data_IF_527971376505
#
_entry.id   IF_527971376505
#
_cell.length_a   1.000
_cell.length_b   1.000
_cell.length_c   1.000
_cell.angle_alpha   90.00
_cell.angle_beta   90.00
_cell.angle_gamma   90.00
#
_symmetry.space_group_name_H-M   'P 1'
#
loop_
_entity.id
_entity.type
_entity.pdbx_description
1 polymer ?
#
# COMPACT_ATOMS: atom_id res chain seq x y z
N UNK A 1 -13.66 20.70 0.47
CA UNK A 1 -12.45 20.63 -0.69
C UNK A 1 -13.16 19.59 -1.41
N UNK A 2 -13.17 19.50 -2.78
CA UNK A 2 -13.32 17.93 -3.61
C UNK A 2 -12.07 16.84 -3.23
N UNK A 3 -12.70 15.98 -2.54
CA UNK A 3 -11.86 14.67 -2.53
C UNK A 3 -11.54 14.12 -3.83
N UNK A 4 -10.41 14.68 -4.18
CA UNK A 4 -9.36 14.28 -5.30
C UNK A 4 -9.45 13.12 -5.24
N UNK A 5 -10.31 12.19 -6.27
CA UNK A 5 -9.99 10.90 -6.54
C UNK A 5 -8.48 10.58 -5.17
N UNK A 6 -8.61 9.39 -4.89
CA UNK A 6 -7.57 9.26 -4.11
C UNK A 6 -6.22 8.78 -4.62
N UNK A 7 -5.62 9.96 -4.85
CA UNK A 7 -4.40 10.19 -5.81
C UNK A 7 -3.04 8.63 -5.32
N UNK A 8 -3.79 7.84 -4.72
CA UNK A 8 -2.61 6.96 -4.37
C UNK A 8 -2.76 5.77 -5.34
N UNK A 9 -3.81 5.12 -6.07
CA UNK A 9 -3.95 4.03 -6.75
C UNK A 9 -3.76 4.16 -8.19
N UNK A 10 -2.43 4.41 -8.33
CA UNK A 10 -1.79 4.45 -10.13
C UNK A 10 -1.71 3.14 -10.46
N UNK A 11 -1.64 2.14 -9.92
CA UNK A 11 -1.59 0.56 -10.12
C UNK A 11 -2.58 -0.24 -10.75
N UNK A 12 -4.38 0.77 -9.70
CA UNK A 12 -4.99 -0.04 -10.37
C UNK A 12 -5.25 0.32 -11.69
N UNK A 13 -4.77 0.88 -12.77
CA UNK A 13 -5.06 1.16 -14.05
C UNK A 13 -4.46 -0.19 -14.66
N UNK A 14 -3.89 -0.83 -14.69
CA UNK A 14 -3.49 -2.01 -15.22
C UNK A 14 -4.87 -3.15 -14.53
N UNK A 15 -5.66 -2.75 -13.86
CA UNK A 15 -6.28 -3.92 -13.68
C UNK A 15 -8.02 -3.91 -13.40
N UNK A 16 -7.96 -2.56 -13.55
CA UNK A 16 -9.52 -1.75 -13.02
C UNK A 16 -10.74 -2.76 -13.66
N UNK A 17 -10.89 -3.34 -15.03
CA UNK A 17 -11.84 -3.47 -15.65
C UNK A 17 -11.53 -5.37 -15.03
N UNK A 18 -11.02 -5.42 -14.45
CA UNK A 18 -10.67 -7.18 -13.99
C UNK A 18 -11.39 -7.26 -12.85
N UNK A 19 -10.67 -5.94 -11.80
CA UNK A 19 -11.37 -5.69 -10.26
C UNK A 19 -13.00 -5.91 -10.77
N UNK A 20 -13.42 -4.89 -11.25
CA UNK A 20 -15.20 -4.75 -11.39
C UNK A 20 -15.64 -5.54 -11.69
N UNK A 21 -15.02 -5.69 -12.73
CA UNK A 21 -15.72 -7.98 -13.15
C UNK A 21 -15.84 -8.95 -12.13
N UNK A 22 -14.56 -9.06 -11.07
CA UNK A 22 -14.27 -10.23 -10.46
C UNK A 22 -15.47 -9.67 -9.19
N UNK A 23 -15.24 -8.44 -8.61
CA UNK A 23 -16.24 -8.35 -7.41
C UNK A 23 -17.82 -8.33 -7.43
N UNK A 24 -18.26 -7.87 -8.47
CA UNK A 24 -19.47 -8.33 -9.03
C UNK A 24 -19.78 -10.25 -8.75
N UNK A 25 -18.85 -10.72 -9.87
CA UNK A 25 -19.23 -12.20 -9.89
C UNK A 25 -19.12 -12.85 -8.49
N UNK A 26 -17.76 -12.45 -7.69
CA UNK A 26 -17.56 -13.29 -6.17
C UNK A 26 -18.63 -12.60 -5.33
N UNK A 27 -19.18 -11.60 -5.35
CA UNK A 27 -20.66 -11.26 -4.28
C UNK A 27 -21.54 -11.85 -4.66
N UNK A 28 -21.85 -11.97 -5.90
CA UNK A 28 -23.45 -12.23 -6.01
C UNK A 28 -23.46 -13.54 -5.75
N UNK A 29 -22.71 -14.80 -5.82
CA UNK A 29 -22.61 -15.80 -5.64
C UNK A 29 -23.85 -16.61 -6.51
N UNK A 30 -24.00 -16.17 -7.80
CA UNK A 30 -25.13 -16.47 -8.54
C UNK A 30 -24.77 -16.07 -9.84
N UNK A 31 -26.15 -16.88 -10.58
CA UNK A 31 -25.88 -16.46 -12.27
C UNK A 31 -26.37 -14.86 -12.59
N UNK A 32 -25.04 -13.75 -13.39
CA UNK A 32 -25.31 -12.74 -13.53
C UNK A 32 -25.25 -12.46 -15.42
N UNK A 33 -26.26 -12.51 -15.47
CA UNK A 33 -26.82 -11.74 -17.35
C UNK A 33 -25.70 -11.02 -17.77
N UNK A 34 -24.95 -10.91 -18.41
CA UNK A 34 -23.87 -9.80 -19.62
C UNK A 34 -24.80 -8.50 -19.26
N UNK A 35 -26.23 -8.29 -19.33
CA UNK A 35 -26.61 -6.85 -19.74
C UNK A 35 -26.41 -6.58 -18.52
N UNK A 36 -26.71 -7.30 -16.74
CA UNK A 36 -26.47 -6.67 -15.72
C UNK A 36 -24.98 -6.15 -15.43
N UNK A 37 -24.00 -7.42 -15.98
CA UNK A 37 -22.51 -6.89 -15.45
C UNK A 37 -22.18 -5.60 -16.45
N UNK A 38 -22.99 -5.56 -17.41
CA UNK A 38 -22.54 -4.11 -18.36
C UNK A 38 -23.17 -3.06 -17.52
N UNK A 39 -24.50 -3.14 -17.01
CA UNK A 39 -24.42 -2.08 -16.32
C UNK A 39 -23.73 -1.97 -14.65
N UNK A 40 -23.46 -2.74 -14.20
CA UNK A 40 -22.85 -2.74 -13.40
C UNK A 40 -21.38 -2.42 -13.09
N UNK A 41 -21.02 -2.59 -14.31
CA UNK A 41 -19.33 -2.11 -14.53
C UNK A 41 -19.19 -0.90 -15.36
N UNK A 42 -20.26 -0.55 -16.40
CA UNK A 42 -20.18 0.50 -17.41
C UNK A 42 -19.60 -0.23 -18.86
N UNK A 43 -18.93 -1.66 -18.55
CA UNK A 43 -18.29 -1.63 -20.16
C UNK A 43 -19.15 -2.24 -20.82
N UNK A 44 -18.94 -2.69 -22.33
CA UNK A 44 -19.89 -3.26 -22.95
C UNK A 44 -19.57 -4.61 -22.78
N UNK A 45 -20.86 -5.31 -23.26
CA UNK A 45 -21.27 -7.19 -23.34
C UNK A 45 -20.40 -7.70 -24.13
N UNK A 46 -19.65 -6.94 -24.83
CA UNK A 46 -19.23 -7.88 -26.03
C UNK A 46 -17.44 -7.43 -25.25
N UNK A 47 -16.83 -5.91 -24.29
CA UNK A 47 -15.70 -6.38 -23.84
C UNK A 47 -15.62 -6.99 -22.64
N UNK A 48 -16.82 -7.29 -21.74
CA UNK A 48 -16.74 -8.08 -20.36
C UNK A 48 -16.97 -9.51 -21.34
N UNK A 49 -17.45 -9.80 -22.03
CA UNK A 49 -17.67 -11.55 -22.86
C UNK A 49 -15.97 -11.76 -22.99
N UNK A 50 -14.88 -10.84 -23.54
CA UNK A 50 -13.96 -11.06 -23.75
C UNK A 50 -12.81 -11.12 -22.90
N UNK A 51 -13.25 -10.42 -21.48
CA UNK A 51 -12.41 -10.21 -20.54
C UNK A 51 -12.85 -11.95 -20.20
N UNK A 52 -13.93 -12.15 -19.69
CA UNK A 52 -14.73 -13.19 -19.22
C UNK A 52 -13.74 -14.66 -19.48
N UNK A 53 -13.68 -14.34 -20.93
CA UNK A 53 -12.83 -15.69 -21.97
C UNK A 53 -11.39 -15.94 -21.48
N UNK A 54 -10.58 -14.46 -21.58
CA UNK A 54 -9.34 -14.17 -20.82
C UNK A 54 -9.07 -15.08 -19.42
N UNK A 55 -10.15 -14.46 -18.63
CA UNK A 55 -9.70 -14.92 -17.05
C UNK A 55 -10.23 -16.40 -16.59
N UNK A 56 -11.21 -17.05 -17.79
CA UNK A 56 -11.36 -18.33 -17.53
C UNK A 56 -10.27 -19.11 -17.61
N UNK A 57 -9.07 -18.89 -18.42
CA UNK A 57 -8.02 -19.68 -18.92
C UNK A 57 -7.05 -19.57 -17.91
N UNK A 58 -6.88 -18.45 -17.02
CA UNK A 58 -6.51 -18.17 -16.16
C UNK A 58 -6.92 -18.09 -14.58
N UNK A 59 -7.71 -19.17 -14.15
CA UNK A 59 -8.08 -18.84 -12.59
C UNK A 59 -7.07 -20.25 -11.90
N UNK A 60 -7.36 -19.16 -10.77
CA UNK A 60 -6.22 -20.44 -9.65
C UNK A 60 -7.34 -21.46 -9.36
N UNK A 61 -6.56 -23.04 -9.19
CA UNK A 61 -7.26 -24.06 -9.10
C UNK A 61 -8.12 -24.16 -7.89
N UNK A 62 -9.07 -25.04 -8.78
CA UNK A 62 -10.73 -25.08 -7.94
C UNK A 62 -11.76 -23.77 -8.38
N UNK A 63 -11.07 -22.58 -9.11
CA UNK A 63 -11.76 -21.33 -9.53
C UNK A 63 -12.42 -21.94 -11.13
N UNK A 64 -13.66 -21.56 -11.24
CA UNK A 64 -14.47 -21.51 -12.09
C UNK A 64 -15.09 -20.79 -12.43
N UNK A 65 -15.15 -20.08 -14.02
CA UNK A 65 -16.24 -19.48 -14.40
C UNK A 65 -17.07 -20.30 -15.53
N UNK A 66 -18.33 -20.50 -14.88
CA UNK A 66 -19.67 -21.53 -15.47
C UNK A 66 -19.94 -20.47 -16.86
N UNK A 67 -20.73 -20.97 -17.69
CA UNK A 67 -21.28 -19.82 -19.04
C UNK A 67 -22.39 -20.85 -19.12
N UNK A 68 -23.78 -19.99 -18.97
CA UNK A 68 -24.62 -20.35 -19.63
C UNK A 68 -25.76 -19.74 -20.51
N UNK A 69 -26.24 -19.66 -22.34
CA UNK A 69 -26.43 -18.98 -22.99
C UNK A 69 -27.59 -18.25 -22.46
N UNK A 70 -28.15 -18.67 -21.50
CA UNK A 70 -29.73 -18.13 -21.04
C UNK A 70 -29.63 -17.55 -19.97
N UNK A 71 -28.41 -18.12 -18.57
CA UNK A 71 -28.70 -17.36 -17.57
C UNK A 71 -27.34 -16.34 -17.59
N UNK A 72 -26.50 -16.35 -18.09
CA UNK A 72 -25.05 -15.75 -18.00
C UNK A 72 -23.79 -16.13 -17.75
N UNK A 73 -22.93 -15.66 -17.19
CA UNK A 73 -21.99 -16.39 -16.43
C UNK A 73 -22.16 -16.96 -14.95
N UNK A 74 -21.58 -17.21 -13.95
CA UNK A 74 -21.11 -17.54 -12.65
C UNK A 74 -19.68 -17.69 -12.45
N UNK A 75 -19.02 -17.58 -11.20
CA UNK A 75 -18.08 -17.86 -10.63
C UNK A 75 -18.31 -18.71 -9.68
N UNK A 76 -17.65 -19.90 -9.59
CA UNK A 76 -17.42 -21.12 -8.80
C UNK A 76 -16.02 -20.56 -7.78
N UNK A 77 -16.46 -20.95 -6.84
CA UNK A 77 -15.39 -20.48 -5.78
C UNK A 77 -15.48 -21.43 -4.89
N UNK A 78 -13.86 -22.42 -4.25
CA UNK A 78 -13.77 -23.14 -3.39
C UNK A 78 -14.51 -22.26 -1.73
N UNK A 79 -14.75 -23.25 -0.78
CA UNK A 79 -15.57 -22.96 0.61
C UNK A 79 -14.96 -21.58 0.99
N UNK A 80 -13.63 -22.05 1.27
CA UNK A 80 -12.79 -20.74 1.80
C UNK A 80 -12.31 -20.07 0.79
N UNK A 81 -12.72 -19.72 -0.30
CA UNK A 81 -11.98 -18.83 -1.41
C UNK A 81 -12.00 -16.87 -1.11
N UNK A 82 -11.22 -16.78 -1.00
CA UNK A 82 -11.31 -15.00 -0.92
C UNK A 82 -11.16 -14.20 -2.06
N UNK A 83 -11.84 -13.05 -1.94
CA UNK A 83 -11.84 -12.21 -3.31
C UNK A 83 -10.03 -12.04 -3.37
N UNK A 84 -9.34 -11.65 -2.03
CA UNK A 84 -7.98 -11.26 -2.11
C UNK A 84 -7.11 -12.74 -2.75
N UNK A 85 -7.38 -13.93 -2.64
CA UNK A 85 -6.63 -15.06 -2.96
C UNK A 85 -6.87 -14.89 -4.79
N UNK A 86 -8.26 -14.98 -5.06
CA UNK A 86 -8.10 -14.70 -6.67
C UNK A 86 -7.83 -13.62 -7.07
N UNK A 87 -7.47 -12.19 -6.54
CA UNK A 87 -7.05 -11.36 -6.77
C UNK A 87 -5.16 -10.97 -7.17
N UNK A 88 -4.78 -11.91 -6.09
CA UNK A 88 -3.24 -11.96 -6.00
C UNK A 88 -3.06 -12.83 -7.28
N UNK A 89 -3.60 -13.64 -7.54
CA UNK A 89 -3.41 -14.77 -8.98
C UNK A 89 -3.45 -13.96 -10.11
N UNK A 90 -4.67 -13.15 -10.55
CA UNK A 90 -4.78 -12.30 -11.45
C UNK A 90 -3.44 -10.90 -11.58
N UNK A 91 -3.42 -10.76 -10.46
CA UNK A 91 -2.29 -9.90 -10.04
C UNK A 91 -0.56 -10.18 -10.81
N UNK A 92 -0.62 -11.48 -10.06
CA UNK A 92 0.95 -12.53 -10.58
C UNK A 92 0.96 -12.56 -12.07
N UNK A 93 -0.19 -13.02 -12.80
CA UNK A 93 -0.40 -13.27 -13.91
C UNK A 93 -0.22 -12.04 -14.90
N UNK A 94 -0.64 -10.58 -14.53
CA UNK A 94 -0.04 -9.39 -15.35
C UNK A 94 0.83 -9.05 -15.94
N UNK A 95 1.56 -9.44 -17.10
CA UNK A 95 2.63 -9.02 -17.76
C UNK A 95 3.05 -7.45 -17.75
N UNK A 96 1.83 -6.15 -16.89
CA UNK A 96 2.00 -5.08 -17.03
C UNK A 96 3.23 -5.27 -15.50
N UNK A 97 2.32 -5.48 -14.38
CA UNK A 97 3.07 -6.06 -12.79
C UNK A 97 4.47 -6.68 -13.25
N UNK A 98 4.34 -7.93 -14.08
CA UNK A 98 5.69 -8.72 -14.13
C UNK A 98 6.60 -7.65 -14.49
N UNK A 99 6.84 -6.31 -15.97
CA UNK A 99 7.09 -6.27 -16.57
C UNK A 99 8.25 -5.20 -15.21
N UNK A 100 6.72 -4.34 -14.66
CA UNK A 100 7.16 -3.13 -13.56
C UNK A 100 8.06 -3.59 -12.32
N UNK A 101 7.80 -5.43 -12.14
CA UNK A 101 8.26 -6.07 -11.19
C UNK A 101 10.32 -5.71 -11.49
N UNK A 102 10.55 -6.59 -12.94
CA UNK A 102 11.79 -6.39 -13.35
C UNK A 102 12.37 -4.98 -12.88
N UNK A 103 11.88 -3.80 -13.99
CA UNK A 103 12.06 -2.31 -13.84
C UNK A 103 12.44 -1.95 -12.21
N UNK A 104 11.89 -2.67 -11.05
CA UNK A 104 11.61 -2.22 -9.57
C UNK A 104 12.64 -2.51 -9.12
N UNK A 105 13.11 -3.95 -9.26
CA UNK A 105 14.06 -5.07 -8.84
C UNK A 105 15.76 -5.20 -8.99
N UNK A 106 15.79 -4.90 -10.19
CA UNK A 106 17.00 -4.85 -10.80
C UNK A 106 17.81 -3.38 -11.72
N UNK A 107 18.90 -3.41 -10.80
CA UNK A 107 19.91 -2.27 -11.85
C UNK A 107 19.74 -1.97 -13.23
N UNK A 108 18.73 -1.88 -13.67
CA UNK A 108 18.23 -1.62 -15.49
C UNK A 108 17.75 -3.08 -16.09
N UNK A 109 16.83 -2.75 -16.67
CA UNK A 109 16.44 -4.41 -17.43
C UNK A 109 16.67 -3.65 -19.14
N UNK A 110 17.03 -4.50 -20.15
CA UNK A 110 16.69 -3.94 -21.90
C UNK A 110 15.31 -4.67 -22.31
N UNK A 111 14.97 -4.25 -23.29
CA UNK A 111 13.55 -5.18 -23.93
C UNK A 111 14.06 -6.24 -24.34
N UNK A 112 15.06 -6.85 -24.69
CA UNK A 112 15.74 -8.07 -25.14
C UNK A 112 15.01 -8.93 -23.37
N UNK A 113 15.81 -8.58 -22.44
CA UNK A 113 15.63 -9.42 -20.86
C UNK A 113 14.11 -9.09 -20.55
N UNK A 114 13.21 -8.27 -21.05
CA UNK A 114 11.88 -8.41 -20.55
C UNK A 114 10.97 -9.30 -21.58
N UNK A 115 11.54 -9.23 -22.76
CA UNK A 115 10.71 -10.26 -23.81
C UNK A 115 11.07 -11.46 -23.43
N UNK A 116 12.50 -11.88 -22.89
CA UNK A 116 12.66 -12.94 -22.28
C UNK A 116 11.85 -13.60 -20.75
N UNK A 117 11.86 -12.92 -20.41
CA UNK A 117 11.09 -12.84 -19.16
C UNK A 117 9.87 -13.30 -18.82
N UNK A 118 9.16 -12.07 -19.48
CA UNK A 118 7.96 -12.00 -19.37
C UNK A 118 6.95 -12.76 -20.76
N UNK A 119 7.82 -13.25 -21.26
CA UNK A 119 7.20 -13.89 -22.72
C UNK A 119 6.47 -13.52 -23.34
N UNK A 120 6.82 -11.68 -24.18
CA UNK A 120 6.02 -10.66 -24.52
C UNK A 120 7.09 -10.11 -25.89
N UNK A 121 5.63 -9.63 -27.01
CA UNK A 121 6.74 -9.27 -27.93
C UNK A 121 7.20 -7.75 -27.50
N UNK A 122 8.06 -7.66 -28.56
CA UNK A 122 8.89 -6.47 -28.17
C UNK A 122 7.79 -4.88 -28.36
N UNK A 123 7.27 -4.85 -29.61
CA UNK A 123 5.72 -4.02 -29.66
C UNK A 123 4.85 -4.00 -28.24
N UNK A 124 4.79 -5.20 -27.41
CA UNK A 124 3.91 -5.05 -26.53
C UNK A 124 4.87 -4.49 -25.05
N UNK A 125 6.17 -4.84 -25.47
CA UNK A 125 6.59 -4.17 -23.99
C UNK A 125 6.84 -2.46 -23.86
N UNK A 126 7.19 -1.83 -25.80
CA UNK A 126 7.18 -0.41 -25.42
C UNK A 126 5.27 -0.16 -25.01
N UNK A 127 4.46 -0.35 -25.77
CA UNK A 127 3.26 0.02 -25.26
C UNK A 127 3.14 -0.25 -23.23
N UNK A 128 3.81 -0.86 -22.94
CA UNK A 128 4.26 -1.51 -21.55
C UNK A 128 4.60 -0.14 -20.77
N UNK A 129 5.17 0.14 -21.33
CA UNK A 129 6.84 1.01 -20.84
C UNK A 129 6.24 2.48 -20.84
N UNK A 130 5.39 2.83 -21.83
CA UNK A 130 4.60 4.27 -22.03
C UNK A 130 3.53 4.22 -20.66
N UNK A 131 2.61 3.13 -20.83
CA UNK A 131 2.05 3.19 -19.46
C UNK A 131 2.25 2.77 -17.73
N UNK A 132 3.54 2.16 -18.02
CA UNK A 132 4.33 2.33 -16.46
C UNK A 132 5.14 3.82 -16.34
N UNK A 133 5.52 4.48 -17.29
CA UNK A 133 6.03 5.86 -17.42
C UNK A 133 4.63 6.82 -17.39
N UNK A 134 3.67 6.78 -17.00
CA UNK A 134 2.86 7.36 -16.98
C UNK A 134 2.18 7.25 -15.50
N UNK A 135 2.44 5.92 -14.85
CA UNK A 135 2.00 5.18 -13.34
C UNK A 135 3.64 5.87 -12.40
N UNK A 136 4.52 6.10 -12.93
CA UNK A 136 5.82 6.19 -12.78
C UNK A 136 5.30 7.83 -12.33
N UNK A 137 5.18 8.76 -13.06
CA UNK A 137 5.37 10.15 -13.31
C UNK A 137 4.61 10.47 -11.78
N UNK A 138 3.11 9.76 -12.02
CA UNK A 138 2.38 10.23 -10.90
C UNK A 138 2.71 10.13 -9.26
N UNK A 139 3.54 9.31 -9.63
CA UNK A 139 4.72 8.84 -8.22
C UNK A 139 5.61 9.65 -7.94
N UNK A 140 5.62 10.18 -8.72
CA UNK A 140 6.79 11.66 -9.06
C UNK A 140 8.46 11.00 -8.84
N UNK A 141 8.21 10.02 -9.53
CA UNK A 141 9.49 9.30 -10.29
C UNK A 141 9.47 9.14 -11.54
N UNK A 142 10.77 8.49 -12.74
CA UNK A 142 11.28 8.46 -13.32
C UNK A 142 11.32 7.42 -14.11
N UNK A 143 11.20 6.76 -15.59
CA UNK A 143 11.41 5.73 -15.86
C UNK A 143 12.58 6.01 -17.12
N UNK A 144 13.75 5.70 -17.11
CA UNK A 144 15.53 6.28 -17.71
C UNK A 144 15.17 5.49 -18.72
N UNK A 145 15.97 6.04 -19.48
CA UNK A 145 16.32 5.23 -21.40
C UNK A 145 17.17 4.02 -20.80
N UNK A 146 16.86 3.13 -22.26
CA UNK A 146 17.64 1.50 -21.59
C UNK A 146 18.79 2.02 -21.12
N UNK A 147 19.55 0.83 -20.18
CA UNK A 147 18.28 -0.01 -19.56
C UNK A 147 17.52 0.64 -18.68
N UNK A 148 16.21 0.38 -18.96
CA UNK A 148 15.05 0.85 -18.16
C UNK A 148 15.51 0.26 -16.39
N UNK A 149 15.56 1.49 -15.55
CA UNK A 149 15.30 1.88 -14.09
C UNK A 149 14.59 3.09 -14.00
N UNK A 150 14.06 2.82 -12.72
CA UNK A 150 13.92 3.87 -12.12
C UNK A 150 14.32 5.17 -11.71
N UNK A 151 14.97 6.19 -11.76
CA UNK A 151 15.92 7.15 -11.63
C UNK A 151 14.08 8.75 -10.82
N UNK A 152 15.37 9.37 -10.01
CA UNK A 152 14.43 10.37 -9.23
C UNK A 152 14.93 10.28 -7.94
N UNK A 153 14.14 10.93 -6.88
CA UNK A 153 14.39 10.86 -5.47
C UNK A 153 14.18 9.12 -5.10
N UNK A 154 15.46 9.34 -4.05
CA UNK A 154 15.18 7.89 -3.65
C UNK A 154 14.42 7.31 -2.59
N UNK A 155 13.55 8.44 -1.83
CA UNK A 155 12.79 8.59 -0.39
C UNK A 155 11.39 7.74 -1.70
N UNK A 156 11.30 8.70 -2.02
CA UNK A 156 10.33 8.58 -3.22
C UNK A 156 9.87 7.18 -4.10
N UNK A 157 11.01 7.01 -4.77
CA UNK A 157 11.44 5.33 -5.75
C UNK A 157 11.09 4.35 -4.12
N UNK A 158 11.75 4.47 -2.97
CA UNK A 158 11.52 3.62 -1.98
C UNK A 158 9.88 3.42 -1.74
N UNK A 159 9.22 4.07 -1.36
CA UNK A 159 7.73 4.04 -1.40
C UNK A 159 6.89 3.92 -2.34
N UNK A 160 7.36 3.77 -3.18
CA UNK A 160 6.96 3.47 -4.77
C UNK A 160 6.90 2.28 -4.98
N UNK A 161 8.10 1.42 -4.45
CA UNK A 161 8.47 -0.14 -4.75
C UNK A 161 7.96 -0.63 -3.49
N UNK A 162 7.18 0.21 -2.16
CA UNK A 162 6.65 -0.33 -1.10
C UNK A 162 4.83 -0.61 -1.00
N UNK A 163 4.71 0.62 -2.13
CA UNK A 163 3.34 0.05 -2.33
C UNK A 163 3.16 -0.77 -3.27
N UNK A 164 4.16 -0.67 -4.64
CA UNK A 164 3.69 -2.40 -5.21
C UNK A 164 3.88 -2.99 -4.31
N UNK A 165 4.82 -3.61 -3.65
CA UNK A 165 4.80 -4.99 -2.58
C UNK A 165 3.48 -5.20 -1.81
N UNK A 166 3.35 -3.65 -1.12
CA UNK A 166 1.97 -3.59 -0.54
C UNK A 166 0.88 -4.12 -1.13
N UNK A 167 1.11 -3.92 -2.53
CA UNK A 167 -0.08 -3.60 -3.90
C UNK A 167 -0.15 -5.67 -4.39
N UNK A 168 0.84 -5.96 -4.14
CA UNK A 168 1.39 -7.38 -5.03
C UNK A 168 0.95 -8.93 -3.99
N UNK A 169 1.45 -8.15 -3.02
CA UNK A 169 1.74 -9.45 -2.10
C UNK A 169 0.02 -10.16 -1.03
N UNK A 170 0.06 -11.38 -1.09
CA UNK A 170 -0.79 -12.21 -0.51
C UNK A 170 -0.27 -12.02 0.80
N UNK A 171 1.31 -12.70 1.06
CA UNK A 171 1.61 -13.18 1.53
C UNK A 171 3.68 -12.50 1.45
N UNK A 172 3.63 -11.12 2.14
CA UNK A 172 5.15 -10.33 2.67
C UNK A 172 5.57 -11.37 2.92
N UNK A 173 5.82 -12.66 3.72
CA UNK A 173 7.16 -12.88 4.02
C UNK A 173 8.11 -13.74 2.97
N UNK A 174 7.26 -14.13 1.78
CA UNK A 174 8.58 -14.78 0.93
C UNK A 174 9.27 -13.86 0.12
N UNK A 175 8.64 -12.50 0.02
CA UNK A 175 8.98 -11.20 -0.62
C UNK A 175 10.33 -10.65 0.05
N UNK A 176 10.80 -11.39 1.45
CA UNK A 176 12.22 -10.86 2.06
C UNK A 176 13.46 -11.75 1.90
N UNK A 177 14.12 -11.52 0.91
CA UNK A 177 15.48 -12.73 0.56
C UNK A 177 16.80 -11.87 1.16
N UNK A 178 17.00 -10.52 1.37
CA UNK A 178 17.93 -10.18 2.06
C UNK A 178 18.74 -10.59 2.97
N UNK A 179 17.94 -11.20 3.95
CA UNK A 179 18.33 -11.63 5.23
C UNK A 179 17.33 -12.12 5.58
N UNK A 180 17.47 -13.39 6.91
CA UNK A 180 16.83 -14.16 7.64
C UNK A 180 15.77 -13.55 8.32
N UNK A 181 14.22 -13.99 7.59
CA UNK A 181 13.38 -12.74 8.47
C UNK A 181 13.32 -13.08 10.45
N UNK A 182 13.05 -14.58 10.44
CA UNK A 182 12.83 -14.58 11.66
C UNK A 182 14.10 -14.25 12.45
N UNK A 183 15.31 -14.14 12.20
CA UNK A 183 16.29 -13.80 13.04
C UNK A 183 16.23 -12.01 13.19
N UNK A 184 15.49 -11.38 12.50
CA UNK A 184 15.24 -10.19 12.29
C UNK A 184 14.21 -9.60 13.26
N UNK A 185 13.10 -10.43 13.16
CA UNK A 185 11.89 -10.57 14.11
C UNK A 185 12.35 -10.75 15.24
N UNK A 186 13.37 -11.78 16.34
CA UNK A 186 13.37 -12.15 17.10
C UNK A 186 14.67 -10.81 18.05
N UNK A 187 15.56 -10.33 17.39
CA UNK A 187 16.48 -9.61 17.54
C UNK A 187 15.33 -7.97 18.04
N UNK A 188 14.43 -7.77 16.98
CA UNK A 188 13.85 -6.53 16.82
C UNK A 188 12.96 -6.63 18.13
N UNK A 189 12.63 -7.86 18.36
CA UNK A 189 11.29 -8.16 19.89
C UNK A 189 12.05 -8.10 20.96
N UNK A 190 13.65 -8.06 21.26
CA UNK A 190 14.67 -8.18 22.37
C UNK A 190 14.70 -6.79 22.55
N UNK A 191 14.95 -5.82 21.30
CA UNK A 191 15.65 -4.70 21.17
C UNK A 191 14.25 -3.66 21.84
N UNK A 192 13.00 -4.46 21.29
CA UNK A 192 12.00 -3.68 22.00
C UNK A 192 11.11 -3.85 23.18
N UNK A 193 11.97 -5.14 23.74
CA UNK A 193 11.80 -5.21 25.24
C UNK A 193 12.96 -3.97 25.92
N UNK A 194 13.69 -4.22 25.67
CA UNK A 194 15.01 -3.17 26.14
C UNK A 194 14.75 -2.21 26.16
N UNK A 195 14.24 -1.41 25.45
CA UNK A 195 13.35 -0.53 25.11
C UNK A 195 12.33 0.13 25.90
N UNK A 196 11.82 -0.72 26.19
CA UNK A 196 10.03 -0.36 26.37
C UNK A 196 9.05 0.04 25.45
N UNK A 197 9.58 -0.29 24.56
CA UNK A 197 8.58 0.38 23.31
C UNK A 197 7.63 -0.40 22.35
N UNK A 198 6.65 -0.14 22.11
CA UNK A 198 5.69 -1.16 21.42
C UNK A 198 5.30 -0.81 19.80
N UNK A 199 5.01 -1.58 19.06
CA UNK A 199 4.44 -1.19 17.84
C UNK A 199 3.31 -1.45 17.46
N UNK A 200 2.91 -0.88 16.33
CA UNK A 200 1.60 -1.41 15.84
C UNK A 200 1.44 -2.59 15.46
N UNK A 201 0.45 -3.54 15.25
CA UNK A 201 0.22 -4.68 14.22
C UNK A 201 0.65 -4.59 13.12
N UNK A 202 1.43 -5.55 12.75
CA UNK A 202 2.26 -5.32 11.45
C UNK A 202 3.69 -5.03 11.27
N UNK A 203 4.14 -4.17 12.16
CA UNK A 203 5.30 -2.96 12.31
C UNK A 203 6.08 -3.63 11.51
N UNK A 204 6.34 -4.92 12.41
CA UNK A 204 7.49 -5.76 12.24
C UNK A 204 8.12 -6.30 10.79
N UNK A 205 6.67 -6.81 9.85
CA UNK A 205 6.98 -7.26 8.83
C UNK A 205 6.94 -6.29 8.09
N UNK A 206 6.47 -4.64 8.16
CA UNK A 206 6.80 -3.78 7.70
C UNK A 206 7.72 -2.88 7.44
N UNK A 207 8.74 -3.10 8.54
CA UNK A 207 10.08 -2.77 8.92
C UNK A 207 11.01 -3.50 7.90
N UNK A 208 10.78 -5.13 8.50
CA UNK A 208 11.30 -5.92 7.43
C UNK A 208 11.24 -5.64 6.07
N UNK A 209 10.57 -5.54 5.39
CA UNK A 209 9.83 -5.01 3.60
C UNK A 209 10.92 -3.80 3.83
N UNK A 210 10.78 -2.69 4.78
CA UNK A 210 11.57 -1.45 4.17
C UNK A 210 13.44 -1.44 4.47
N UNK A 211 13.29 -2.50 5.40
CA UNK A 211 14.82 -3.13 5.24
C UNK A 211 15.32 -3.73 4.19
N UNK A 212 14.45 -4.74 3.53
CA UNK A 212 14.79 -5.50 2.34
C UNK A 212 14.97 -4.77 1.15
N UNK A 213 13.75 -3.54 0.82
CA UNK A 213 13.86 -2.63 0.01
C UNK A 213 15.23 -1.97 0.16
N UNK A 214 15.49 -1.44 1.24
CA UNK A 214 16.70 -0.34 1.31
C UNK A 214 17.89 -1.28 0.68
N UNK A 215 18.09 -2.63 1.58
CA UNK A 215 19.47 -3.83 0.68
C UNK A 215 19.52 -3.55 -0.36
N UNK A 216 18.26 -3.81 -1.32
CA UNK A 216 18.08 -4.29 -2.84
C UNK A 216 18.48 -2.76 -3.54
N UNK A 217 18.69 -1.55 -3.20
CA UNK A 217 18.84 -0.29 -3.13
C UNK A 217 20.16 -0.09 -2.97
N UNK A 218 20.94 -0.51 -2.30
CA UNK A 218 22.24 -0.06 -1.58
C UNK A 218 22.93 -1.19 -2.40
N UNK A 219 22.73 -2.38 -2.74
CA UNK A 219 23.13 -2.84 -4.07
C UNK A 219 23.70 -2.47 -5.04
N UNK A 220 22.77 -1.74 -5.63
CA UNK A 220 22.40 -1.01 -7.10
C UNK A 220 22.87 0.57 -6.28
N UNK A 221 24.06 0.55 -5.35
CA UNK A 221 24.27 2.15 -5.28
C UNK A 221 24.11 3.56 -5.14
N UNK A 222 22.37 2.83 -4.94
CA UNK A 222 21.34 3.61 -4.48
C UNK A 222 20.96 3.79 -3.31
N UNK A 223 21.44 5.06 -2.77
CA UNK A 223 21.09 5.00 -0.88
C UNK A 223 21.03 6.42 -0.74
N UNK A 224 19.94 6.39 0.18
CA UNK A 224 18.93 7.68 0.74
C UNK A 224 20.07 8.95 1.18
N UNK A 225 19.70 10.05 0.98
CA UNK A 225 20.32 11.73 1.47
C UNK A 225 19.64 12.21 2.54
N UNK A 226 20.07 12.67 3.67
CA UNK A 226 19.55 13.59 4.33
C UNK A 226 20.05 14.72 4.40
N UNK A 227 19.45 15.85 4.99
CA UNK A 227 20.15 17.33 5.47
C UNK A 227 20.78 17.16 6.56
N UNK A 228 22.34 17.12 7.27
CA UNK A 228 23.07 16.68 8.19
C UNK A 228 21.90 16.98 9.60
N UNK A 229 21.41 18.61 9.42
CA UNK A 229 20.67 19.18 10.47
C UNK A 229 19.61 18.14 11.00
N UNK A 230 19.11 17.28 10.16
CA UNK A 230 17.67 16.05 10.04
C UNK A 230 18.70 14.99 11.23
N UNK A 231 19.82 14.68 10.76
CA UNK A 231 20.59 13.75 11.06
C UNK A 231 20.53 14.00 12.78
N UNK A 232 21.00 15.25 12.98
CA UNK A 232 21.54 15.54 13.89
C UNK A 232 20.34 15.69 15.10
N UNK A 233 19.36 15.96 14.40
CA UNK A 233 17.80 16.47 15.52
C UNK A 233 17.53 14.78 15.91
N UNK A 234 18.26 14.05 14.85
CA UNK A 234 16.88 12.39 15.17
C UNK A 234 18.46 11.30 16.18
N UNK A 235 19.17 11.43 15.88
CA UNK A 235 20.73 10.90 16.20
C UNK A 235 20.13 10.20 17.35
N UNK A 236 19.91 11.36 18.46
CA UNK A 236 19.96 10.68 19.80
C UNK A 236 18.61 9.92 20.40
N UNK A 237 17.80 9.39 19.30
CA UNK A 237 16.47 9.08 19.73
C UNK A 237 16.65 7.49 19.82
N UNK A 238 15.83 6.99 21.00
CA UNK A 238 15.81 5.84 20.94
C UNK A 238 15.42 4.79 19.83
N UNK A 239 14.86 5.29 19.28
CA UNK A 239 14.48 4.76 17.45
C UNK A 239 15.49 4.68 16.67
N UNK A 240 17.08 5.76 16.53
CA UNK A 240 18.07 5.54 15.57
C UNK A 240 18.69 4.67 16.35
N UNK A 241 18.98 4.70 17.87
CA UNK A 241 19.59 3.64 18.52
C UNK A 241 19.61 1.78 18.13
N UNK A 242 18.12 1.87 18.08
CA UNK A 242 17.25 0.60 17.78
C UNK A 242 17.51 0.24 16.36
N UNK A 243 17.48 1.34 15.39
CA UNK A 243 17.94 1.07 14.44
C UNK A 243 19.52 0.78 13.65
N UNK A 244 20.26 1.39 14.74
CA UNK A 244 21.75 1.12 14.52
C UNK A 244 22.00 -0.06 14.49
N UNK A 245 21.69 -0.49 15.72
CA UNK A 245 21.48 -2.12 16.56
C UNK A 245 20.90 -3.25 15.19
N UNK A 246 20.27 -3.23 14.70
CA UNK A 246 19.84 -3.92 13.48
C UNK A 246 20.36 -3.43 12.29
N UNK A 247 21.13 -2.75 11.66
CA UNK A 247 22.26 -2.52 11.08
C UNK A 247 22.70 -4.20 10.31
N UNK A 248 23.26 -4.98 11.50
CA UNK A 248 23.62 -6.13 11.21
C UNK A 248 22.88 -6.72 10.51
N UNK A 249 21.55 -6.45 9.77
CA UNK A 249 20.88 -6.69 8.74
C UNK A 249 20.97 -6.51 7.66
N UNK A 250 21.50 -5.47 7.17
CA UNK A 250 21.94 -4.37 6.28
C UNK A 250 22.76 -4.88 5.06
N UNK A 251 23.35 -4.46 3.92
CA UNK A 251 23.84 -4.73 3.10
C UNK A 251 25.21 -3.59 3.83
N UNK A 252 26.60 -3.80 3.28
CA UNK A 252 27.34 -3.18 3.75
C UNK A 252 27.53 -1.88 2.57
N UNK A 253 27.47 -0.80 3.11
CA UNK A 253 26.90 0.88 2.70
C UNK A 253 28.52 0.64 2.20
N UNK A 254 28.39 1.93 0.82
CA UNK A 254 29.88 2.44 -0.10
C UNK A 254 30.71 3.17 1.43
N UNK A 255 30.15 3.93 2.38
CA UNK A 255 30.23 4.84 3.09
C UNK A 255 29.70 5.39 4.35
N UNK A 256 30.37 5.74 5.35
CA UNK A 256 29.89 6.19 6.75
C UNK A 256 27.99 7.24 6.54
N UNK A 257 28.88 8.13 5.68
CA UNK A 257 27.83 9.15 5.63
C UNK A 257 26.55 8.64 5.19
N UNK A 258 26.26 7.47 4.34
CA UNK A 258 25.33 6.80 3.65
C UNK A 258 24.90 5.87 4.45
N UNK A 259 25.55 5.27 5.23
CA UNK A 259 25.46 4.24 6.24
C UNK A 259 24.37 5.39 7.17
N UNK A 260 24.65 5.88 8.01
CA UNK A 260 23.83 6.87 9.18
C UNK A 260 23.07 7.34 8.74
N UNK A 261 22.97 7.85 6.95
CA UNK A 261 21.23 8.12 6.29
C UNK A 261 20.81 7.00 6.50
N UNK A 262 21.34 5.79 6.30
CA UNK A 262 20.36 4.60 6.12
C UNK A 262 19.55 4.21 7.33
N UNK A 263 20.76 4.17 8.04
CA UNK A 263 20.12 3.97 9.60
C UNK A 263 18.78 4.72 10.00
N UNK A 264 18.73 6.26 9.35
CA UNK A 264 18.03 7.10 10.32
C UNK A 264 16.49 6.95 9.56
N UNK A 265 17.00 6.30 8.06
CA UNK A 265 15.89 6.00 6.76
C UNK A 265 15.21 5.38 7.93
N UNK A 266 15.53 3.98 8.65
CA UNK A 266 15.04 3.12 9.08
C UNK A 266 14.17 4.08 10.42
N UNK A 267 15.34 4.30 11.24
CA UNK A 267 14.63 4.82 12.61
C UNK A 267 13.18 5.91 12.78
N UNK A 268 13.50 6.22 11.01
CA UNK A 268 12.11 7.45 11.13
C UNK A 268 10.84 6.41 10.76
N UNK A 269 11.08 5.23 10.03
CA UNK A 269 10.07 4.20 9.70
C UNK A 269 9.47 3.66 10.87
N UNK A 270 10.58 3.80 12.03
CA UNK A 270 10.28 2.55 13.32
C UNK A 270 9.69 3.93 13.96
N UNK A 271 9.89 5.39 13.89
CA UNK A 271 8.93 6.35 14.70
C UNK A 271 7.68 6.81 14.63
N UNK A 272 7.20 6.10 13.01
CA UNK A 272 6.32 6.06 12.52
C UNK A 272 4.93 4.60 12.96
N UNK A 273 5.67 3.41 13.10
CA UNK A 273 5.00 2.68 13.58
C UNK A 273 5.00 2.60 15.03
N UNK A 274 5.68 3.32 15.82
CA UNK A 274 5.75 3.35 17.61
C UNK A 274 4.47 3.28 17.85
N UNK A 275 4.20 3.03 18.89
CA UNK A 275 2.58 2.58 19.77
C UNK A 275 3.11 3.52 21.34
N UNK A 276 2.34 4.41 21.07
CA UNK A 276 2.20 5.27 22.34
C UNK A 276 1.89 4.32 24.34
N UNK A 277 2.64 3.80 24.75
CA UNK A 277 2.92 2.86 25.88
C UNK A 277 1.49 3.46 26.68
N UNK A 278 1.39 4.40 26.84
CA UNK A 278 1.02 4.79 27.95
C UNK A 278 -0.80 5.31 27.86
N UNK A 279 -1.55 4.78 27.21
CA UNK A 279 -3.37 4.68 26.87
C UNK A 279 -4.02 6.23 27.46
N UNK A 280 -3.26 6.10 29.21
CA UNK A 280 -4.08 7.16 29.66
C UNK A 280 -3.66 8.67 29.38
N UNK A 281 -2.48 8.65 29.32
CA UNK A 281 -1.71 10.04 29.21
C UNK A 281 -1.84 10.37 27.38
N UNK A 282 -2.16 9.72 26.29
CA UNK A 282 -2.40 9.46 25.07
C UNK A 282 -4.08 10.31 25.25
N UNK A 283 -4.92 9.83 25.43
CA UNK A 283 -5.58 10.01 26.25
C UNK A 283 -6.61 11.79 26.65
N UNK A 284 -5.41 11.60 27.56
CA UNK A 284 -5.21 13.31 28.27
C UNK A 284 -4.93 14.16 27.18
N UNK A 285 -3.78 13.64 26.30
CA UNK A 285 -2.94 14.44 25.41
C UNK A 285 -4.39 14.99 23.80
N UNK A 286 -4.82 13.72 23.40
CA UNK A 286 -5.96 14.14 22.58
C UNK A 286 -7.02 14.96 23.16
N UNK A 287 -7.81 14.77 24.48
CA UNK A 287 -8.88 14.55 24.65
C UNK A 287 -8.56 16.68 24.61
N UNK A 288 -7.24 17.07 25.73
CA UNK A 288 -6.21 18.65 25.38
C UNK A 288 -6.22 19.23 24.10
N UNK A 289 -6.15 18.70 23.16
CA UNK A 289 -5.54 19.02 21.93
C UNK A 289 -6.75 19.31 21.28
N UNK A 290 -8.23 18.60 21.54
CA UNK A 290 -9.71 18.50 20.57
C UNK A 290 -10.03 20.12 21.08
N UNK A 291 -9.70 20.37 22.25
CA UNK A 291 -9.92 22.12 23.18
C UNK A 291 -8.51 23.26 22.41
N UNK A 292 -7.74 22.93 21.68
CA UNK A 292 -7.37 24.07 21.31
C UNK A 292 -7.44 24.54 19.89
N UNK A 293 -6.50 25.82 19.14
CA UNK A 293 -7.39 26.21 17.66
C UNK A 293 -6.69 24.95 16.77
N UNK A 294 -6.11 24.35 16.88
CA UNK A 294 -5.33 23.25 16.22
C UNK A 294 -6.43 22.24 16.30
N UNK A 295 -6.91 21.36 16.81
CA UNK A 295 -8.05 20.52 17.02
C UNK A 295 -9.49 20.64 16.96
N UNK A 296 -9.60 22.13 16.36
CA UNK A 296 -11.06 22.03 16.69
C UNK A 296 -11.59 21.46 15.34
N UNK A 297 -11.21 21.28 14.27
CA UNK A 297 -11.83 20.54 13.03
C UNK A 297 -11.87 18.79 13.42
N UNK A 298 -11.18 18.17 14.33
CA UNK A 298 -11.07 16.88 14.64
C UNK A 298 -12.38 17.29 15.56
N UNK A 299 -12.53 18.33 17.01
CA UNK A 299 -13.57 18.01 17.48
C UNK A 299 -15.21 18.37 16.88
N UNK A 300 -15.25 19.05 15.61
CA UNK A 300 -16.59 19.53 14.76
C UNK A 300 -16.33 18.01 14.30
N UNK A 301 -15.00 17.31 13.41
CA UNK A 301 -15.31 16.25 12.91
C UNK A 301 -16.66 14.89 14.35
N UNK A 302 -15.52 14.89 15.16
CA UNK A 302 -16.41 14.35 16.44
C UNK A 302 -17.66 14.25 16.43
N UNK A 303 -18.23 15.90 16.80
CA UNK A 303 -19.30 16.36 17.30
C UNK A 303 -20.47 15.83 16.40
N UNK A 304 -20.03 15.88 15.25
CA UNK A 304 -20.75 15.46 13.72
C UNK A 304 -20.90 13.74 13.47
N UNK A 305 -20.12 13.68 14.11
CA UNK A 305 -20.22 11.43 14.05
C UNK A 305 -21.22 11.45 14.70
N UNK A 306 -20.88 11.88 15.96
CA UNK A 306 -21.54 11.84 17.25
C UNK A 306 -22.91 11.75 16.80
N UNK A 307 -23.37 13.20 16.67
CA UNK A 307 -24.62 13.56 15.86
C UNK A 307 -25.48 12.08 15.08
N UNK A 308 -24.10 11.89 13.54
CA UNK A 308 -25.30 11.64 13.00
C UNK A 308 -25.38 9.76 13.40
N UNK A 309 -24.48 8.97 14.01
CA UNK A 309 -24.55 7.94 14.45
C UNK A 309 -25.78 7.50 15.48
N UNK A 310 -25.84 8.34 16.57
CA UNK A 310 -26.53 8.90 17.89
C UNK A 310 -26.27 8.06 18.85
N UNK A 311 -24.65 8.14 18.83
CA UNK A 311 -23.79 7.80 19.87
C UNK A 311 -22.49 8.87 20.20
N UNK A 312 -22.05 9.06 21.27
CA UNK A 312 -20.97 9.85 21.64
C UNK A 312 -19.69 9.29 21.61
N UNK A 313 -19.00 9.17 20.37
CA UNK A 313 -17.74 8.41 20.08
C UNK A 313 -16.88 9.50 20.71
N UNK A 314 -16.67 10.49 21.17
CA UNK A 314 -15.60 11.34 21.80
C UNK A 314 -15.34 10.69 23.24
N UNK A 315 -16.76 9.90 23.64
CA UNK A 315 -16.32 9.32 25.01
C UNK A 315 -15.95 8.14 25.17
N UNK A 316 -15.65 7.31 24.24
CA UNK A 316 -15.40 5.85 23.82
C UNK A 316 -13.56 6.49 23.60
N UNK A 317 -13.28 5.70 25.19
CA UNK A 317 -11.74 5.40 25.26
C UNK A 317 -10.74 4.59 24.33
N UNK A 318 -11.74 3.47 23.62
CA UNK A 318 -11.39 2.49 22.77
C UNK A 318 -10.82 3.63 21.62
N UNK A 319 -11.71 4.03 20.88
CA UNK A 319 -12.14 4.35 19.58
C UNK A 319 -11.30 5.69 19.64
N UNK A 320 -11.19 6.63 20.49
CA UNK A 320 -10.51 7.59 20.55
C UNK A 320 -9.18 7.52 20.77
N UNK A 321 -8.46 6.42 21.24
CA UNK A 321 -7.40 5.77 21.20
C UNK A 321 -6.75 5.34 19.97
N UNK A 322 -7.46 4.62 19.63
CA UNK A 322 -6.83 4.00 17.91
C UNK A 322 -7.29 4.97 16.78
N UNK A 323 -7.94 6.08 16.57
CA UNK A 323 -8.16 7.36 16.37
C UNK A 323 -6.49 7.97 16.06
N UNK A 324 -6.36 8.39 17.38
CA UNK A 324 -5.10 9.03 17.51
C UNK A 324 -3.84 8.79 17.10
N UNK A 325 -4.11 7.07 17.32
CA UNK A 325 -3.14 6.21 16.55
C UNK A 325 -2.34 6.40 15.15
N UNK A 326 -4.17 6.25 14.32
CA UNK A 326 -4.14 6.33 13.35
C UNK A 326 -3.70 7.23 12.76
N UNK A 327 -4.08 8.35 13.18
CA UNK A 327 -4.02 10.08 13.08
C UNK A 327 -2.34 10.42 13.27
N UNK A 328 -1.96 10.04 13.90
CA UNK A 328 -0.30 9.85 14.29
C UNK A 328 0.35 9.58 13.36
N UNK A 329 0.33 7.87 12.66
CA UNK A 329 0.92 7.60 11.50
C UNK A 329 0.82 8.35 10.53
N UNK A 330 -1.06 8.57 10.14
CA UNK A 330 -0.77 9.91 9.08
C UNK A 330 0.00 11.00 8.90
N UNK A 331 0.01 11.08 10.47
CA UNK A 331 0.97 12.71 10.35
C UNK A 331 2.61 12.68 10.14
N UNK A 332 2.94 11.48 10.66
CA UNK A 332 4.33 10.69 10.08
C UNK A 332 4.69 10.50 8.82
N UNK A 333 3.63 9.98 8.45
CA UNK A 333 3.91 9.69 6.92
C UNK A 333 3.52 10.65 5.81
N UNK A 334 3.10 11.49 6.14
CA UNK A 334 2.40 12.37 5.56
C UNK A 334 3.98 13.36 5.64
N UNK A 335 4.21 13.43 7.21
CA UNK A 335 5.84 14.51 7.03
C UNK A 335 6.90 14.34 6.58
N UNK A 336 7.09 12.05 6.54
CA UNK A 336 8.20 11.63 5.72
C UNK A 336 8.43 11.44 4.61
N UNK A 337 7.21 11.95 3.98
CA UNK A 337 6.25 11.40 2.42
C UNK A 337 6.37 9.84 2.60
N UNK A 338 6.15 9.05 3.34
CA UNK A 338 6.26 7.45 3.34
C UNK A 338 5.13 7.05 3.52
N UNK A 339 3.81 7.59 3.31
CA UNK A 339 2.52 7.40 3.02
C UNK A 339 2.57 6.03 2.18
N UNK A 340 2.74 5.15 2.35
CA UNK A 340 2.29 3.42 1.60
C UNK A 340 1.22 3.02 1.84
N UNK A 341 0.19 3.43 2.15
CA UNK A 341 -0.89 2.23 3.03
C UNK A 341 -1.89 2.92 1.50
N UNK A 342 -1.55 2.03 0.71
CA UNK A 342 -2.67 1.67 -0.37
C UNK A 342 -3.80 0.22 0.25
N UNK A 343 -5.16 0.84 0.74
CA UNK A 343 -5.58 -0.05 0.98
C UNK A 343 -6.12 -0.82 0.26
N UNK A 344 -5.87 -2.30 0.06
CA UNK A 344 -5.99 -3.16 -1.21
C UNK A 344 -7.57 -3.32 -1.18
N UNK A 345 -8.20 -2.42 -0.56
CA UNK A 345 -9.36 -2.91 -0.27
C UNK A 345 -9.83 -1.33 -1.36
N UNK A 346 -9.07 -0.15 -1.41
CA UNK A 346 -8.86 1.18 -2.38
C UNK A 346 -9.90 1.03 -3.93
N UNK A 347 -9.06 -0.32 -4.52
CA UNK A 347 -9.84 -0.43 -5.46
C UNK A 347 -11.50 -0.64 -5.66
N UNK A 348 -11.81 -1.30 -4.56
CA UNK A 348 -12.85 -1.51 -4.37
C UNK A 348 -13.95 -0.71 -3.68
N UNK A 349 -13.61 0.59 -3.43
CA UNK A 349 -13.63 1.78 -2.49
C UNK A 349 -14.86 2.37 -3.55
N UNK A 350 -15.07 2.20 -4.83
CA UNK A 350 -16.34 2.83 -5.33
C UNK A 350 -17.68 1.73 -5.09
N UNK A 351 -16.94 0.39 -4.79
CA UNK A 351 -18.35 -0.27 -3.70
C UNK A 351 -18.56 -0.33 -2.68
N UNK A 352 -18.02 0.14 -1.83
CA UNK A 352 -18.23 0.29 -0.37
C UNK A 352 -18.49 1.94 -0.24
N UNK A 353 -18.11 3.15 -1.22
CA UNK A 353 -18.97 4.22 -1.40
C UNK A 353 -20.34 4.31 -1.38
N UNK A 354 -21.34 3.06 -1.81
CA UNK A 354 -22.72 3.45 -1.36
C UNK A 354 -22.96 2.44 -0.47
N UNK A 355 -21.84 2.11 1.07
CA UNK A 355 -22.42 1.70 2.38
C UNK A 355 -22.72 3.00 3.11
N UNK A 356 -23.62 2.98 3.44
CA UNK A 356 -24.42 3.84 4.36
C UNK A 356 -23.26 4.62 5.60
N UNK A 357 -22.78 3.70 6.00
CA UNK A 357 -21.15 4.67 7.14
C UNK A 357 -20.47 5.49 6.10
N UNK A 358 -20.34 5.02 4.90
CA UNK A 358 -19.39 5.55 4.45
C UNK A 358 -20.08 6.67 3.75
N UNK A 359 -20.89 6.75 3.15
CA UNK A 359 -21.48 7.67 3.03
C UNK A 359 -21.93 8.79 3.79
N UNK A 360 -22.05 8.84 5.05
CA UNK A 360 -22.67 9.03 6.50
C UNK A 360 -21.26 10.26 6.58
N UNK A 361 -19.90 9.35 7.10
CA UNK A 361 -18.59 9.82 7.08
C UNK A 361 -17.94 11.02 6.46
N UNK A 362 -18.26 10.82 4.77
CA UNK A 362 -17.87 11.43 3.75
C UNK A 362 -18.77 13.10 3.68
N UNK A 363 -20.16 12.78 3.86
CA UNK A 363 -20.71 14.05 4.03
C UNK A 363 -20.20 14.92 5.14
N UNK A 364 -20.19 14.32 6.60
CA UNK A 364 -19.54 15.02 7.79
C UNK A 364 -18.44 15.38 7.46
N UNK A 365 -17.52 14.85 6.64
CA UNK A 365 -15.62 15.48 5.76
C UNK A 365 -15.98 16.55 5.16
N UNK A 366 -17.15 16.32 4.29
CA UNK A 366 -17.35 17.80 3.53
C UNK A 366 -17.62 18.98 4.28
N UNK A 367 -18.77 18.92 4.95
CA UNK A 367 -18.61 20.14 6.21
C UNK A 367 -17.83 20.44 6.84
N UNK A 368 -16.82 20.08 7.24
CA UNK A 368 -15.76 20.52 7.88
C UNK A 368 -14.73 21.80 7.32
N UNK A 369 -14.97 21.01 5.56
CA UNK A 369 -14.05 21.74 4.60
C UNK A 369 -14.41 22.96 4.08
N UNK A 370 -15.89 23.54 4.30
CA UNK A 370 -16.41 24.45 3.63
C UNK A 370 -16.76 25.53 4.48
N UNK A 371 -15.95 25.51 5.69
CA UNK A 371 -16.04 26.60 7.02
C UNK A 371 -14.86 26.71 6.91
#
# INVERSE_FOLDING_TARGET
MKINKVKGDFMNRFTDRYSKLLYHLFYEDNWCSLTELSKKTGYSKSTLWRDILHMSSNLPPEWKIDKNEVLGVRLMKPKNGTLEELWFHLKSENTYFQTLELILFNNGVTIKYITQKVHISRSTVYRQLEKIEEVLKNAEVQLSNSPFKIVGDEIKIRRFIMQYVEYMSGNLDDFITSFNLKEFQDTLLELLKEHSTSLHMGAIQRLAIILHISNIRITHNCCVAFPKVVIDENETSTAFEISKKLFKFMVKCPNREKQISEILFLSLYFMSEEMSLNRTQELRYIRSKLNSDSGKPLGEFLSNLSKKIGLDVSQDDIFMYELAQTLRGISFDLQLKTDTRINNILQFVPYFENNELFVIIEEIAQCISDE
#
